data_IF_843885695485
#
_entry.id   IF_843885695485
#
_cell.length_a   1.000
_cell.length_b   1.000
_cell.length_c   1.000
_cell.angle_alpha   90.00
_cell.angle_beta   90.00
_cell.angle_gamma   90.00
#
_symmetry.space_group_name_H-M   'P 1'
#
loop_
_entity.id
_entity.type
_entity.pdbx_description
1 polymer ?
#
# COMPACT_ATOMS: atom_id res chain seq x y z
N UNK A 1 -21.58 8.80 1.61
CA UNK A 1 -20.93 7.84 0.66
C UNK A 1 -20.29 6.58 0.96
N UNK A 2 -20.57 5.84 0.01
CA UNK A 2 -19.82 4.60 1.01
C UNK A 2 -18.21 4.27 0.68
N UNK A 3 -17.42 3.60 1.71
CA UNK A 3 -16.06 3.45 1.34
C UNK A 3 -15.70 2.76 -0.08
N UNK A 4 -14.67 2.95 -0.28
CA UNK A 4 -14.18 2.79 -1.90
C UNK A 4 -13.98 1.30 -1.60
N UNK A 5 -14.38 0.40 -2.49
CA UNK A 5 -13.83 -1.21 -2.45
C UNK A 5 -12.32 -1.32 -3.31
N UNK A 6 -11.12 -1.58 -2.73
CA UNK A 6 -9.86 -1.74 -3.52
C UNK A 6 -9.61 -2.88 -3.46
N UNK A 7 -9.33 -3.56 -3.80
CA UNK A 7 -8.41 -4.63 -4.27
C UNK A 7 -6.94 -4.40 -4.31
N UNK A 8 -6.11 -4.84 -3.83
CA UNK A 8 -4.61 -4.58 -3.56
C UNK A 8 -3.70 -5.69 -3.03
N UNK A 9 -2.59 -5.66 -4.66
CA UNK A 9 -2.17 -7.01 -4.77
C UNK A 9 -0.60 -6.68 -4.82
N UNK A 10 0.59 -7.53 -4.44
CA UNK A 10 2.12 -7.50 -4.81
C UNK A 10 2.05 -7.68 -6.43
N UNK A 11 2.93 -7.35 -6.78
CA UNK A 11 3.53 -7.34 -8.69
C UNK A 11 4.36 -7.99 -8.37
N UNK A 12 5.23 -7.59 -7.49
CA UNK A 12 6.69 -7.41 -7.80
C UNK A 12 7.38 -6.53 -6.87
N UNK A 13 8.68 -7.05 -6.98
CA UNK A 13 9.61 -6.29 -5.49
C UNK A 13 10.94 -6.25 -6.63
N UNK A 14 11.27 -5.56 -6.52
CA UNK A 14 13.28 -4.91 -7.18
C UNK A 14 13.83 -4.62 -5.99
N UNK A 15 15.48 -5.01 -6.41
CA UNK A 15 16.44 -4.14 -5.49
C UNK A 15 16.59 -2.77 -5.96
N UNK A 16 16.41 -2.08 -5.32
CA UNK A 16 16.77 -0.47 -5.74
C UNK A 16 18.55 -0.07 -6.07
N UNK A 17 19.28 0.96 -6.62
CA UNK A 17 20.58 0.76 -6.50
C UNK A 17 20.20 1.97 -5.48
N UNK A 18 21.13 1.31 -4.21
CA UNK A 18 21.20 2.12 -2.50
C UNK A 18 20.37 1.35 -1.70
N UNK A 19 19.65 1.81 -0.97
CA UNK A 19 19.13 1.24 0.19
C UNK A 19 17.42 0.91 -0.18
N UNK A 20 16.90 -0.04 0.48
CA UNK A 20 15.54 -0.51 0.08
C UNK A 20 15.44 -1.20 -1.01
N UNK A 21 13.74 -1.75 -1.08
CA UNK A 21 13.54 -2.24 -2.06
C UNK A 21 12.00 -1.59 -2.85
N UNK A 22 11.96 -1.35 -4.39
CA UNK A 22 10.95 -1.08 -4.46
C UNK A 22 9.99 -2.34 -5.14
N UNK A 23 8.73 -2.26 -4.37
CA UNK A 23 7.67 -2.85 -4.05
C UNK A 23 6.52 -2.30 -5.24
N UNK A 24 6.17 -3.24 -5.64
CA UNK A 24 5.28 -2.58 -6.97
C UNK A 24 3.47 -3.19 -6.63
N UNK A 25 2.78 -2.34 -6.62
CA UNK A 25 1.35 -2.90 -6.31
C UNK A 25 0.08 -3.04 -7.98
N UNK A 26 -0.29 -3.80 -7.38
CA UNK A 26 -1.92 -2.90 -8.39
C UNK A 26 -2.61 -3.27 -7.32
N UNK A 27 -3.24 -1.93 -7.71
CA UNK A 27 -4.72 -1.25 -7.33
C UNK A 27 -5.62 -1.37 -8.56
N UNK A 28 -6.60 -2.26 -7.84
CA UNK A 28 -7.64 -2.18 -9.22
C UNK A 28 -9.42 -1.77 -7.86
N UNK A 29 -9.95 -1.19 -8.54
CA UNK A 29 -11.38 -0.20 -8.34
C UNK A 29 -12.63 -1.04 -8.46
N UNK A 30 -13.24 -1.76 -7.35
CA UNK A 30 -13.88 -2.53 -7.92
C UNK A 30 -15.53 -1.98 -7.98
N UNK A 31 -15.52 -0.77 -7.67
CA UNK A 31 -16.85 0.05 -7.66
C UNK A 31 -16.83 1.04 -9.24
N UNK A 32 -17.65 1.37 -9.89
CA UNK A 32 -18.48 2.22 -10.86
C UNK A 32 -17.49 3.40 -10.62
N UNK A 33 -17.32 4.24 -9.42
CA UNK A 33 -17.05 5.38 -9.21
C UNK A 33 -15.69 5.81 -9.33
N UNK A 34 -14.91 6.84 -9.86
CA UNK A 34 -13.35 6.92 -10.01
C UNK A 34 -13.20 7.32 -8.08
N UNK A 35 -11.70 7.05 -7.62
CA UNK A 35 -11.19 7.19 -6.86
C UNK A 35 -9.74 7.89 -7.03
N UNK A 36 -9.11 8.50 -6.70
CA UNK A 36 -8.27 9.65 -6.70
C UNK A 36 -6.94 8.86 -5.28
N UNK A 37 -5.83 8.15 -6.04
CA UNK A 37 -4.44 8.04 -4.73
C UNK A 37 -3.77 8.94 -4.28
N UNK A 38 -3.64 9.54 -3.54
CA UNK A 38 -2.80 11.04 -3.09
C UNK A 38 -1.88 10.56 -2.85
N UNK A 39 -1.68 9.00 -2.15
CA UNK A 39 -0.59 8.70 -1.66
C UNK A 39 -0.36 7.49 -1.31
N UNK A 40 0.77 6.96 -0.33
CA UNK A 40 1.03 5.50 0.00
C UNK A 40 1.92 5.68 0.53
N UNK A 41 1.63 4.64 2.04
CA UNK A 41 2.66 4.87 2.87
C UNK A 41 2.61 3.55 4.03
N UNK A 42 3.58 3.13 4.10
CA UNK A 42 4.21 1.46 5.02
C UNK A 42 4.87 2.49 6.35
N UNK A 43 4.63 2.47 7.25
CA UNK A 43 4.29 3.01 8.38
C UNK A 43 5.22 1.84 9.42
N UNK A 44 5.47 0.49 8.89
CA UNK A 44 5.81 -0.26 10.43
C UNK A 44 7.32 -0.05 10.26
N UNK A 45 8.12 -0.13 11.61
CA UNK A 45 9.41 -0.15 11.88
C UNK A 45 10.38 -0.54 11.18
N UNK A 46 10.00 -1.98 10.37
CA UNK A 46 10.83 -2.91 9.63
C UNK A 46 10.18 -3.04 8.09
N UNK A 47 9.18 -2.52 8.19
CA UNK A 47 8.77 -2.13 6.74
C UNK A 47 8.19 -0.79 6.22
N UNK A 48 9.20 -0.04 5.91
CA UNK A 48 8.73 1.45 6.26
C UNK A 48 9.39 2.03 4.84
N UNK A 49 8.08 3.00 4.56
CA UNK A 49 8.54 3.87 3.45
C UNK A 49 7.33 4.66 2.68
N UNK A 50 7.42 5.79 1.96
CA UNK A 50 6.14 6.61 1.70
C UNK A 50 6.23 7.26 0.25
N UNK A 51 5.09 7.53 -0.40
CA UNK A 51 4.90 8.11 -1.58
C UNK A 51 3.98 8.75 -1.82
N UNK A 52 4.27 10.40 -1.95
CA UNK A 52 3.46 11.09 -2.53
C UNK A 52 2.97 10.95 -4.03
N UNK A 53 1.76 10.68 -4.53
CA UNK A 53 1.51 10.13 -5.89
C UNK A 53 0.32 10.95 -6.04
N UNK A 54 -0.09 11.11 -7.30
CA UNK A 54 -1.52 12.09 -7.81
C UNK A 54 -2.07 10.72 -9.17
N UNK A 55 -2.72 10.03 -8.44
CA UNK A 55 -3.60 9.06 -9.59
C UNK A 55 -4.77 8.91 -9.51
N UNK A 56 -5.50 9.01 -10.37
CA UNK A 56 -7.06 8.61 -10.36
C UNK A 56 -7.07 7.03 -10.93
N UNK A 57 -7.82 6.29 -10.61
CA UNK A 57 -8.40 5.17 -10.77
C UNK A 57 -9.76 5.10 -11.32
N UNK A 58 -10.03 4.63 -12.45
CA UNK A 58 -11.73 5.19 -13.10
C UNK A 58 -12.25 3.49 -12.38
N UNK A 59 -13.81 3.67 -12.44
CA UNK A 59 -13.97 2.76 -11.73
C UNK A 59 -14.26 1.58 -12.60
N UNK A 60 -14.11 0.30 -12.43
CA UNK A 60 -13.79 -1.13 -12.83
C UNK A 60 -12.60 -0.99 -13.46
N UNK A 61 -11.35 -0.43 -13.21
CA UNK A 61 -10.04 -0.37 -13.44
C UNK A 61 -8.98 -0.33 -12.96
N UNK A 62 -7.82 -0.75 -13.13
CA UNK A 62 -6.65 -0.97 -12.28
C UNK A 62 -5.62 -0.43 -12.58
N UNK A 63 -4.82 -0.24 -11.54
CA UNK A 63 -3.69 0.74 -11.72
C UNK A 63 -2.29 -0.10 -11.24
N UNK A 64 -1.23 0.75 -11.21
CA UNK A 64 0.13 0.20 -10.83
C UNK A 64 0.75 1.49 -9.81
N UNK A 65 0.99 0.91 -8.80
CA UNK A 65 1.59 1.89 -8.39
C UNK A 65 2.97 1.55 -7.44
N UNK A 66 4.33 2.07 -7.30
CA UNK A 66 5.62 1.36 -6.92
C UNK A 66 5.69 2.80 -5.22
N UNK A 67 6.18 1.82 -4.51
CA UNK A 67 6.57 2.21 -3.47
C UNK A 67 7.83 1.70 -2.92
N UNK A 68 9.19 2.75 -2.67
CA UNK A 68 10.23 2.15 -2.09
C UNK A 68 10.24 1.81 -0.33
N UNK A 69 10.29 0.84 -0.54
CA UNK A 69 9.99 0.14 1.55
C UNK A 69 11.92 0.07 1.72
N UNK A 70 12.36 0.80 3.20
CA UNK A 70 13.44 0.09 3.72
C UNK A 70 13.06 -1.14 4.54
N UNK A 71 13.73 -2.33 4.68
CA UNK A 71 13.49 -3.05 5.22
C UNK A 71 14.23 -3.42 6.52
N UNK A 72 14.08 -3.58 7.35
CA UNK A 72 14.70 -4.01 8.53
C UNK A 72 14.67 -5.08 9.26
N UNK A 73 14.61 -6.35 8.69
CA UNK A 73 14.07 -7.92 9.16
C UNK A 73 15.14 -8.76 8.74
N UNK A 74 15.37 -9.85 9.90
CA UNK A 74 16.07 -10.45 9.06
C UNK A 74 15.87 -11.52 7.91
N UNK A 75 16.86 -12.08 7.34
CA UNK A 75 17.28 -12.83 6.05
C UNK A 75 16.34 -14.38 6.42
N UNK A 76 15.24 -14.74 5.52
CA UNK A 76 14.63 -16.19 6.19
C UNK A 76 13.72 -15.30 7.21
N UNK A 77 13.40 -14.59 8.11
CA UNK A 77 12.56 -13.97 8.95
C UNK A 77 10.74 -13.70 8.49
N UNK A 78 10.07 -13.25 9.04
CA UNK A 78 8.66 -12.58 8.66
C UNK A 78 8.55 -11.12 9.52
N UNK A 79 8.39 -9.97 8.80
CA UNK A 79 8.06 -8.92 9.36
C UNK A 79 6.31 -9.11 9.55
N UNK A 80 6.11 -9.64 10.80
CA UNK A 80 4.64 -9.42 10.74
C UNK A 80 3.64 -8.42 10.90
N UNK A 81 2.40 -8.25 10.80
CA UNK A 81 1.47 -6.53 11.09
C UNK A 81 1.93 -5.79 10.44
N UNK A 82 2.46 -5.50 9.40
CA UNK A 82 2.81 -4.62 8.06
C UNK A 82 1.67 -4.39 7.66
N UNK A 83 1.86 -2.71 7.05
CA UNK A 83 0.56 -2.39 6.59
C UNK A 83 1.48 -1.77 4.93
N UNK A 84 0.78 -1.37 3.69
CA UNK A 84 0.53 -0.42 2.96
C UNK A 84 -0.45 0.42 3.21
N UNK A 85 -0.77 1.64 3.08
CA UNK A 85 -1.82 2.29 3.52
C UNK A 85 -1.89 3.42 2.38
N UNK A 86 -3.01 3.12 1.40
CA UNK A 86 -3.49 4.29 0.76
C UNK A 86 -3.95 5.32 1.08
N UNK A 87 -3.96 6.53 0.98
CA UNK A 87 -4.68 7.91 1.09
C UNK A 87 -5.35 7.83 -0.54
N UNK A 88 -6.47 8.17 -0.02
CA UNK A 88 -7.57 8.41 -1.03
C UNK A 88 -8.64 9.35 -0.99
N UNK A 89 -9.03 9.88 -2.20
CA UNK A 89 -9.99 10.92 -2.03
C UNK A 89 -11.15 10.08 -3.20
N UNK A 90 -12.39 10.24 -2.68
CA UNK A 90 -13.34 9.69 -3.35
C UNK A 90 -14.42 10.66 -2.86
N UNK A 91 -15.22 11.14 -3.83
CA UNK A 91 -15.79 12.20 -4.13
C UNK A 91 -15.12 13.04 -2.56
N UNK A 92 -15.89 14.23 -1.89
CA UNK A 92 -15.55 14.98 -1.26
C UNK A 92 -14.18 14.29 0.32
N UNK A 93 -14.38 13.18 -0.05
CA UNK A 93 -14.00 12.04 1.63
C UNK A 93 -12.89 11.89 0.85
N UNK A 94 -11.87 12.06 2.42
CA UNK A 94 -10.48 11.48 2.01
C UNK A 94 -10.85 10.39 2.83
N UNK A 95 -10.12 9.34 2.67
CA UNK A 95 -10.26 7.82 3.26
C UNK A 95 -8.76 6.68 3.35
N UNK A 96 -8.75 6.26 4.02
CA UNK A 96 -7.17 5.74 4.52
C UNK A 96 -8.04 3.52 4.16
N UNK A 97 -7.07 3.31 3.12
CA UNK A 97 -7.28 1.77 2.70
C UNK A 97 -5.89 1.22 2.90
N UNK A 98 -6.09 0.47 4.22
CA UNK A 98 -5.25 -0.24 5.03
C UNK A 98 -5.32 -1.54 4.48
N UNK A 99 -4.23 -2.38 3.75
CA UNK A 99 -3.82 -3.12 3.29
C UNK A 99 -2.99 -3.97 4.31
N UNK A 100 -2.89 -4.96 5.25
CA UNK A 100 -2.34 -5.63 6.04
C UNK A 100 -1.55 -6.26 5.38
N UNK A 101 -0.46 -6.74 5.81
CA UNK A 101 0.25 -7.48 5.62
C UNK A 101 1.06 -9.05 6.15
N UNK A 102 1.32 -10.03 5.50
CA UNK A 102 2.62 -10.88 6.28
C UNK A 102 3.76 -10.57 5.26
N UNK A 103 4.87 -10.28 5.66
CA UNK A 103 6.02 -10.10 4.69
C UNK A 103 7.29 -10.81 5.26
N UNK A 104 7.49 -12.14 4.65
CA UNK A 104 8.42 -13.19 4.65
C UNK A 104 9.91 -12.35 3.66
N UNK A 105 11.01 -12.45 4.53
CA UNK A 105 12.18 -11.97 4.07
C UNK A 105 12.62 -13.89 3.76
N UNK A 106 13.17 -13.26 2.09
CA UNK A 106 13.80 -14.52 1.41
C UNK A 106 15.34 -14.32 2.25
N UNK A 107 16.55 -15.58 1.43
CA UNK A 107 17.33 -15.47 2.24
C UNK A 107 18.32 -14.19 1.32
N UNK A 108 18.09 -13.69 0.67
CA UNK A 108 18.80 -12.49 0.39
C UNK A 108 17.97 -10.91 1.02
N UNK A 109 17.04 -11.31 2.26
CA UNK A 109 16.38 -10.58 3.49
C UNK A 109 15.36 -9.88 1.96
N UNK A 110 15.04 -10.06 0.66
CA UNK A 110 14.53 -9.37 -0.41
C UNK A 110 12.83 -9.67 0.54
N UNK A 111 11.93 -8.67 0.69
CA UNK A 111 10.29 -8.76 1.19
C UNK A 111 9.77 -9.24 0.03
N UNK A 112 8.95 -10.43 0.40
CA UNK A 112 7.91 -11.16 -0.33
C UNK A 112 6.57 -10.77 0.22
N UNK A 113 5.97 -9.44 0.30
CA UNK A 113 4.99 -8.89 0.72
C UNK A 113 3.58 -9.87 0.32
N UNK A 114 2.51 -10.24 1.39
CA UNK A 114 1.29 -10.86 0.72
C UNK A 114 -0.11 -10.52 1.85
N UNK A 115 -0.97 -9.81 1.07
CA UNK A 115 -1.77 -8.84 1.31
C UNK A 115 -2.74 -9.64 2.45
N UNK A 116 -3.24 -9.92 3.20
CA UNK A 116 -3.84 -10.88 4.26
C UNK A 116 -5.44 -9.96 4.44
N UNK A 117 -5.92 -8.84 4.14
CA UNK A 117 -6.82 -8.05 4.30
C UNK A 117 -6.98 -7.24 3.85
N UNK A 118 -7.60 -6.00 3.15
CA UNK A 118 -8.07 -4.86 2.94
C UNK A 118 -9.25 -4.24 3.60
N UNK A 119 -9.00 -3.43 3.85
CA UNK A 119 -9.76 -2.36 5.29
C UNK A 119 -10.03 -1.16 4.53
N UNK A 120 -11.24 -0.02 4.74
CA UNK A 120 -10.96 1.04 4.21
C UNK A 120 -11.88 1.81 5.71
N UNK A 121 -11.32 3.18 6.10
CA UNK A 121 -11.65 3.78 6.67
C UNK A 121 -11.78 5.12 6.58
N UNK A 122 -12.38 5.72 6.46
CA UNK A 122 -12.65 7.40 6.49
C UNK A 122 -11.84 8.27 7.43
N UNK A 123 -11.18 8.62 6.57
CA UNK A 123 -10.93 10.35 7.91
C UNK A 123 -10.98 11.28 8.16
N UNK A 124 -11.79 11.11 9.51
CA UNK A 124 -12.31 12.00 10.31
C UNK A 124 -11.68 13.61 10.71
N UNK A 125 -11.73 14.54 11.32
CA UNK A 125 -11.52 15.88 11.28
C UNK A 125 -10.73 15.65 12.19
N UNK A 126 -9.99 14.39 13.17
CA UNK A 126 -9.24 14.52 13.92
C UNK A 126 -7.92 13.49 14.17
N UNK A 127 -7.56 13.44 12.89
CA UNK A 127 -6.22 12.58 12.75
C UNK A 127 -5.39 13.27 12.06
N UNK A 128 -4.34 13.52 12.12
CA UNK A 128 -3.16 13.95 11.36
C UNK A 128 -2.41 12.99 11.66
N UNK A 129 -1.60 12.50 10.92
CA UNK A 129 -0.21 11.73 10.56
C UNK A 129 0.59 11.13 11.70
#
# INVERSE_FOLDING_TARGET
>A
MSAPRLDIEPLGVAKRDGEGWRTTWRIANAEPDAVRVVGAVAPHSQFRGEVSVDREIRGKSSTQLSLVVRTDGVAGGEIENAFVILVVQHGVDRWRILARLRVPLDADARPRPRVEAVTAQRVGFSGEL
#
